data_IF_307312139847
#
_entry.id   IF_307312139847
#
_cell.length_a   1.000
_cell.length_b   1.000
_cell.length_c   1.000
_cell.angle_alpha   90.00
_cell.angle_beta   90.00
_cell.angle_gamma   90.00
#
_symmetry.space_group_name_H-M   'P 1'
#
loop_
_entity.id
_entity.type
_entity.pdbx_description
1 polymer ?
#
# COMPACT_ATOMS: atom_id res chain seq x y z
N UNK A 1 3.69 -41.49 -25.93
CA UNK A 1 3.66 -39.69 -26.02
C UNK A 1 3.95 -39.16 -24.42
N UNK A 2 4.14 -40.02 -23.45
CA UNK A 2 4.00 -39.57 -22.14
C UNK A 2 5.13 -39.18 -22.10
N UNK A 3 6.41 -39.83 -22.49
CA UNK A 3 7.50 -39.21 -22.07
C UNK A 3 8.44 -37.78 -23.26
N UNK A 4 7.62 -37.65 -24.00
CA UNK A 4 8.34 -36.33 -24.94
C UNK A 4 7.37 -34.99 -24.04
N UNK A 5 5.94 -35.19 -23.34
CA UNK A 5 5.84 -34.29 -22.54
C UNK A 5 6.03 -33.87 -21.34
N UNK A 6 7.12 -35.21 -20.85
CA UNK A 6 7.77 -34.59 -19.38
C UNK A 6 9.31 -34.04 -20.04
N UNK A 7 9.79 -34.43 -21.16
CA UNK A 7 11.03 -33.35 -21.50
C UNK A 7 10.89 -32.58 -21.83
N UNK A 8 9.28 -32.27 -22.48
CA UNK A 8 9.30 -30.84 -22.57
C UNK A 8 8.95 -29.94 -21.69
N UNK A 9 8.22 -29.80 -20.44
CA UNK A 9 7.87 -29.85 -18.97
C UNK A 9 9.24 -28.88 -18.68
N UNK A 10 10.20 -30.29 -18.36
CA UNK A 10 11.55 -30.17 -17.92
C UNK A 10 12.58 -29.04 -17.94
N UNK A 11 12.38 -28.81 -19.85
CA UNK A 11 12.96 -27.98 -20.64
C UNK A 11 12.53 -26.87 -19.48
N UNK A 12 11.30 -26.29 -19.86
CA UNK A 12 10.85 -25.22 -19.85
C UNK A 12 11.37 -24.35 -18.08
N UNK A 13 11.11 -25.66 -17.26
CA UNK A 13 11.46 -25.38 -15.82
C UNK A 13 12.67 -25.05 -15.75
N UNK A 14 13.38 -25.29 -16.37
CA UNK A 14 15.03 -25.37 -16.40
C UNK A 14 15.80 -23.70 -16.87
N UNK A 15 14.80 -23.27 -17.95
CA UNK A 15 14.80 -21.77 -18.53
C UNK A 15 14.22 -20.94 -17.86
N UNK A 16 12.93 -21.19 -17.11
CA UNK A 16 12.40 -20.56 -16.04
C UNK A 16 13.52 -19.98 -14.91
N UNK A 17 14.23 -21.17 -14.54
CA UNK A 17 14.94 -21.23 -13.58
C UNK A 17 15.78 -20.68 -13.67
N UNK A 18 16.83 -20.57 -14.84
CA UNK A 18 17.82 -19.60 -15.37
C UNK A 18 17.48 -18.20 -15.50
N UNK A 19 16.20 -17.49 -15.96
CA UNK A 19 15.99 -16.63 -16.35
C UNK A 19 15.77 -15.56 -14.99
N UNK A 20 14.93 -16.99 -13.93
CA UNK A 20 14.72 -16.28 -12.34
C UNK A 20 16.53 -15.78 -11.65
N UNK A 21 17.37 -16.36 -12.01
CA UNK A 21 18.92 -16.67 -11.78
C UNK A 21 19.05 -15.26 -12.11
N UNK A 22 19.22 -14.85 -13.36
CA UNK A 22 19.48 -13.88 -14.25
C UNK A 22 19.16 -12.70 -13.32
N UNK A 23 17.82 -12.54 -13.27
CA UNK A 23 16.80 -11.96 -12.89
C UNK A 23 16.82 -11.11 -11.52
N UNK A 24 16.84 -12.48 -10.74
CA UNK A 24 17.70 -11.93 -9.28
C UNK A 24 19.16 -11.03 -8.91
N UNK A 25 20.62 -11.72 -9.86
CA UNK A 25 21.15 -11.36 -10.13
C UNK A 25 21.49 -9.90 -10.26
N UNK A 26 20.55 -9.33 -12.05
CA UNK A 26 20.36 -8.19 -11.93
C UNK A 26 19.83 -7.00 -11.30
N UNK A 27 18.76 -7.50 -10.50
CA UNK A 27 18.68 -6.62 -9.33
C UNK A 27 19.15 -6.37 -8.04
N UNK A 28 19.86 -7.72 -7.65
CA UNK A 28 21.27 -7.04 -6.75
C UNK A 28 22.09 -6.46 -7.27
N UNK A 29 22.49 -6.17 -9.25
CA UNK A 29 23.71 -5.68 -10.01
C UNK A 29 23.29 -4.26 -10.38
N UNK A 30 22.18 -3.85 -9.82
CA UNK A 30 21.70 -2.52 -11.00
C UNK A 30 22.01 -1.61 -10.61
N UNK A 31 22.56 -1.43 -8.67
CA UNK A 31 23.61 -0.14 -7.92
C UNK A 31 24.39 -0.58 -8.15
N UNK A 32 25.09 -0.39 -9.07
CA UNK A 32 27.05 -1.01 -9.58
C UNK A 32 27.81 -0.76 -7.97
N UNK A 33 27.56 -0.94 -7.25
CA UNK A 33 28.27 -0.78 -5.70
C UNK A 33 28.25 -1.81 -5.26
N UNK A 34 29.55 -2.79 -4.69
CA UNK A 34 29.30 -3.93 -3.58
C UNK A 34 29.55 -3.02 -2.50
N UNK A 35 27.91 -2.21 -2.12
CA UNK A 35 27.93 -1.66 -0.65
C UNK A 35 28.01 -2.52 0.46
N UNK A 36 29.68 -3.07 0.21
CA UNK A 36 29.64 -4.00 1.79
C UNK A 36 30.78 -2.94 2.22
N UNK A 37 30.68 -1.88 2.78
CA UNK A 37 31.47 -0.52 3.67
C UNK A 37 32.28 -1.58 4.87
N UNK A 38 31.88 -2.55 5.13
CA UNK A 38 32.26 -3.69 6.47
C UNK A 38 33.53 -4.62 6.26
N UNK A 39 33.77 -4.61 4.79
CA UNK A 39 35.25 -5.00 4.57
C UNK A 39 36.27 -3.79 3.98
N UNK A 40 35.93 -2.95 4.02
CA UNK A 40 36.82 -1.96 3.97
C UNK A 40 37.67 -1.51 5.48
N UNK A 41 38.91 -2.01 5.62
CA UNK A 41 39.31 -2.20 6.92
C UNK A 41 39.76 -0.10 6.90
N UNK A 42 39.59 0.16 8.02
CA UNK A 42 40.03 1.80 8.41
C UNK A 42 40.95 2.26 7.48
N UNK A 43 42.05 1.77 6.96
CA UNK A 43 43.41 2.20 6.29
C UNK A 43 42.96 1.90 4.80
N UNK A 44 42.48 1.26 4.55
CA UNK A 44 42.15 1.35 2.81
C UNK A 44 41.66 2.25 2.13
N UNK A 45 41.65 3.54 2.95
CA UNK A 45 41.37 4.66 2.34
C UNK A 45 41.87 5.88 2.23
N UNK A 46 43.59 5.54 1.41
CA UNK A 46 44.38 6.28 0.96
C UNK A 46 44.32 7.81 0.51
N UNK A 47 44.48 9.04 1.45
CA UNK A 47 44.20 9.72 0.22
C UNK A 47 45.74 10.47 0.38
N UNK A 48 45.40 11.21 -1.04
CA UNK A 48 46.92 11.96 -1.69
C UNK A 48 47.03 12.66 -0.29
N UNK A 49 48.60 13.19 -0.37
CA UNK A 49 49.04 14.13 0.53
C UNK A 49 48.81 15.46 0.16
N UNK A 50 48.31 16.25 1.46
CA UNK A 50 47.82 17.44 1.50
C UNK A 50 46.55 17.60 1.10
N UNK A 51 45.45 16.62 1.70
CA UNK A 51 43.90 16.73 1.41
C UNK A 51 43.60 16.10 2.60
N UNK A 52 42.78 16.49 3.60
CA UNK A 52 42.15 16.09 5.10
C UNK A 52 41.20 15.24 4.59
N UNK A 53 41.09 14.07 5.31
CA UNK A 53 39.80 12.90 4.90
C UNK A 53 38.40 14.24 5.59
N UNK A 54 37.44 13.61 4.56
CA UNK A 54 36.12 14.73 5.22
C UNK A 54 36.16 14.06 6.75
N UNK A 55 35.51 15.18 7.69
CA UNK A 55 35.30 15.22 9.06
C UNK A 55 33.95 13.79 9.28
N UNK A 56 32.88 14.00 7.97
CA UNK A 56 32.01 12.76 8.40
C UNK A 56 32.31 11.30 8.00
N UNK A 57 33.75 11.36 7.39
CA UNK A 57 34.31 10.32 7.04
C UNK A 57 34.73 9.06 8.50
N UNK A 58 35.89 10.07 9.02
CA UNK A 58 36.15 9.24 10.31
C UNK A 58 35.40 8.78 11.02
N UNK A 59 34.23 8.58 11.33
CA UNK A 59 33.13 8.26 12.18
C UNK A 59 32.38 7.28 11.92
N UNK A 60 33.04 5.70 10.83
CA UNK A 60 31.83 5.69 10.50
C UNK A 60 30.80 4.80 11.16
N UNK A 61 31.29 4.31 12.52
CA UNK A 61 29.88 4.17 13.10
C UNK A 61 28.68 4.75 13.89
N UNK A 62 29.48 6.05 14.13
CA UNK A 62 27.92 7.05 14.07
C UNK A 62 27.48 7.66 12.58
N UNK A 63 28.31 7.72 11.55
CA UNK A 63 27.24 7.85 10.75
C UNK A 63 25.99 6.64 9.86
N UNK A 64 26.61 5.16 10.75
CA UNK A 64 26.11 4.06 10.21
C UNK A 64 24.95 4.15 11.29
N UNK A 65 25.08 4.50 12.62
CA UNK A 65 24.04 4.99 13.22
C UNK A 65 22.70 6.10 12.81
N UNK A 66 23.45 7.42 12.23
CA UNK A 66 22.62 8.64 11.89
C UNK A 66 21.62 7.56 10.80
N UNK A 67 22.38 7.32 9.85
CA UNK A 67 21.63 6.78 8.94
C UNK A 67 20.34 5.48 8.84
N UNK A 68 21.15 4.96 9.97
CA UNK A 68 19.82 3.78 10.42
C UNK A 68 18.03 4.14 11.32
N UNK A 69 18.75 5.40 11.90
CA UNK A 69 18.23 6.47 12.78
C UNK A 69 17.06 7.10 11.47
N UNK A 70 17.74 7.87 10.55
CA UNK A 70 16.81 8.57 9.78
C UNK A 70 16.01 7.63 8.73
N UNK A 71 16.45 6.68 8.46
CA UNK A 71 16.07 5.64 7.41
C UNK A 71 14.65 5.18 8.23
N UNK A 72 15.01 4.76 9.82
CA UNK A 72 13.79 4.42 10.70
C UNK A 72 12.41 5.45 10.55
N UNK A 73 12.68 6.79 10.66
CA UNK A 73 12.02 8.21 10.43
C UNK A 73 11.28 8.14 8.97
N UNK A 74 12.00 7.66 7.96
CA UNK A 74 11.33 8.10 6.84
C UNK A 74 10.66 7.08 6.37
N UNK A 75 10.90 5.67 6.79
CA UNK A 75 9.51 4.55 6.37
C UNK A 75 8.00 4.90 7.03
N UNK A 76 7.50 5.69 8.13
CA UNK A 76 6.18 5.51 8.60
C UNK A 76 5.79 7.53 7.88
N UNK A 77 6.70 8.21 7.05
CA UNK A 77 6.58 9.28 6.45
C UNK A 77 5.88 8.61 4.80
N UNK A 78 6.52 7.84 4.34
CA UNK A 78 6.70 7.38 3.17
C UNK A 78 4.93 6.04 2.88
N UNK A 79 4.95 5.28 4.28
CA UNK A 79 3.67 4.85 4.43
C UNK A 79 2.79 5.53 4.30
N UNK A 80 2.43 7.11 5.21
CA UNK A 80 1.28 8.25 5.58
C UNK A 80 1.25 8.67 3.86
N UNK A 81 2.20 8.78 2.82
CA UNK A 81 1.86 9.17 1.48
C UNK A 81 1.44 8.49 1.07
N UNK A 82 1.43 7.14 1.12
CA UNK A 82 0.63 6.00 0.63
C UNK A 82 -0.96 5.98 0.68
N UNK A 83 -0.59 6.32 2.35
CA UNK A 83 -2.31 6.20 2.60
C UNK A 83 -2.94 7.80 2.13
N UNK A 84 -2.60 8.72 2.21
CA UNK A 84 -2.68 9.56 1.71
C UNK A 84 -3.43 9.50 0.65
N UNK A 85 -2.78 9.01 -0.33
CA UNK A 85 -2.33 8.77 -1.78
C UNK A 85 -4.23 8.29 -2.08
N UNK A 86 -4.37 6.69 -1.28
CA UNK A 86 -5.54 6.03 -1.42
C UNK A 86 -6.48 6.49 -0.59
N UNK A 87 -6.77 7.51 0.37
CA UNK A 87 -7.51 8.39 0.67
C UNK A 87 -7.91 9.02 -0.50
N UNK A 88 -7.51 10.18 -1.35
CA UNK A 88 -7.87 10.95 -2.24
C UNK A 88 -8.44 9.88 -3.33
N UNK A 89 -7.46 8.83 -3.88
CA UNK A 89 -8.26 7.90 -4.58
C UNK A 89 -9.11 7.07 -4.25
N UNK A 90 -10.04 6.87 -2.95
CA UNK A 90 -10.98 6.60 -2.34
C UNK A 90 -11.67 7.40 -2.73
N UNK A 91 -11.55 8.65 -2.30
CA UNK A 91 -12.57 9.67 -2.32
C UNK A 91 -13.30 9.95 -3.98
N UNK A 92 -12.15 9.87 -4.57
CA UNK A 92 -12.91 10.35 -6.25
C UNK A 92 -13.71 8.70 -6.68
N UNK A 93 -13.56 7.75 -6.13
CA UNK A 93 -14.14 6.50 -6.59
C UNK A 93 -15.73 6.22 -5.86
N UNK A 94 -15.44 7.14 -4.12
CA UNK A 94 -16.87 7.47 -3.21
C UNK A 94 -17.33 8.68 -3.67
N UNK A 95 -17.33 9.05 -4.91
CA UNK A 95 -18.30 10.23 -5.62
C UNK A 95 -19.11 9.13 -5.62
N UNK A 96 -19.95 9.20 -4.79
CA UNK A 96 -21.39 8.56 -5.32
C UNK A 96 -21.82 9.89 -5.78
N UNK A 97 -23.18 9.38 -7.02
CA UNK A 97 -23.31 10.17 -7.89
C UNK A 97 -24.50 11.68 -7.10
N UNK A 98 -24.81 10.64 -5.76
CA UNK A 98 -25.52 11.56 -5.09
C UNK A 98 -24.47 13.22 -4.19
N UNK A 99 -23.28 12.93 -4.37
CA UNK A 99 -22.02 13.87 -3.70
C UNK A 99 -21.22 14.56 -5.05
N UNK A 100 -21.69 13.97 -6.01
CA UNK A 100 -20.82 14.65 -6.73
C UNK A 100 -22.00 15.90 -7.60
N UNK A 101 -23.20 15.60 -7.49
CA UNK A 101 -24.38 16.84 -7.52
C UNK A 101 -24.91 17.94 -6.02
N UNK A 102 -24.06 18.64 -6.19
CA UNK A 102 -24.93 19.87 -4.79
C UNK A 102 -26.35 19.63 -4.87
N UNK A 103 -26.57 19.68 -3.44
CA UNK A 103 -27.41 19.93 -2.93
C UNK A 103 -28.68 21.02 -3.54
N UNK A 104 -29.65 20.53 -4.00
CA UNK A 104 -30.67 21.64 -4.63
C UNK A 104 -30.67 21.72 -6.09
N UNK A 105 -29.76 20.88 -7.14
CA UNK A 105 -29.83 20.67 -8.36
C UNK A 105 -30.92 19.63 -8.52
N UNK A 106 -31.52 19.63 -9.86
CA UNK A 106 -32.37 18.71 -10.47
C UNK A 106 -32.48 17.52 -10.51
N UNK A 107 -31.36 16.42 -10.76
CA UNK A 107 -30.56 15.37 -10.79
C UNK A 107 -29.92 14.81 -9.45
N UNK A 108 -30.20 15.94 -8.17
CA UNK A 108 -29.29 15.49 -6.70
C UNK A 108 -30.21 14.15 -6.66
N UNK A 109 -29.79 13.05 -6.44
CA UNK A 109 -30.49 12.24 -5.80
C UNK A 109 -30.47 11.81 -4.94
N UNK A 110 -31.60 11.78 -4.12
CA UNK A 110 -32.55 11.46 -2.75
C UNK A 110 -31.93 10.36 -1.90
N UNK A 111 -30.92 9.41 -2.79
CA UNK A 111 -31.15 7.86 -2.69
C UNK A 111 -30.81 7.70 -1.26
N UNK A 112 -30.03 8.14 -0.18
CA UNK A 112 -29.53 8.02 1.43
C UNK A 112 -31.23 8.40 2.21
N UNK A 113 -31.79 9.54 1.48
CA UNK A 113 -32.79 9.79 2.02
C UNK A 113 -34.23 9.11 1.84
N UNK A 114 -34.09 8.42 0.50
CA UNK A 114 -35.58 7.46 0.22
C UNK A 114 -34.88 5.97 1.08
N UNK A 115 -33.77 5.10 1.43
CA UNK A 115 -33.72 4.36 1.77
C UNK A 115 -33.75 4.46 3.43
N UNK A 116 -33.91 5.87 4.18
CA UNK A 116 -34.33 6.07 5.65
C UNK A 116 -35.54 6.15 5.96
N UNK A 117 -36.43 6.63 5.00
CA UNK A 117 -37.86 6.63 4.52
C UNK A 117 -38.29 5.67 4.29
N UNK A 118 -38.17 4.49 3.50
CA UNK A 118 -38.29 2.88 3.73
C UNK A 118 -38.19 2.68 4.72
N UNK A 119 -37.32 2.71 5.74
CA UNK A 119 -36.99 1.48 6.77
C UNK A 119 -37.58 2.09 7.80
N UNK A 120 -37.97 3.56 8.17
CA UNK A 120 -38.61 4.22 9.10
C UNK A 120 -40.39 3.63 8.68
N UNK A 121 -40.80 4.04 7.69
CA UNK A 121 -42.07 3.48 7.50
C UNK A 121 -42.54 2.00 7.34
N UNK A 122 -41.33 1.07 7.62
CA UNK A 122 -41.72 -0.43 7.95
C UNK A 122 -41.82 -0.47 9.03
N UNK A 123 -40.94 0.48 9.88
CA UNK A 123 -40.96 0.61 11.78
C UNK A 123 -41.93 1.12 12.10
N UNK A 124 -42.71 2.01 11.54
CA UNK A 124 -44.15 2.27 11.72
C UNK A 124 -45.52 1.58 11.08
N UNK A 125 -45.45 0.73 9.93
CA UNK A 125 -46.23 -0.05 9.76
C UNK A 125 -46.00 -1.57 11.14
N UNK A 126 -45.11 -2.08 11.48
CA UNK A 126 -45.23 -3.43 11.98
C UNK A 126 -45.76 -2.28 14.02
N UNK A 127 -45.45 -1.63 14.18
CA UNK A 127 -45.94 -0.57 15.20
C UNK A 127 -47.74 -0.78 15.35
N UNK A 128 -48.06 -0.20 14.07
CA UNK A 128 -49.54 0.00 13.79
C UNK A 128 -49.89 -1.48 13.60
N UNK A 129 -49.57 -2.17 13.24
CA UNK A 129 -49.96 -3.51 13.02
C UNK A 129 -50.12 -4.39 14.50
N UNK A 130 -49.19 -3.85 15.49
CA UNK A 130 -49.22 -4.48 16.81
C UNK A 130 -50.20 -3.51 17.72
N UNK A 131 -50.84 -1.97 17.30
CA UNK A 131 -51.57 -0.82 18.24
C UNK A 131 -52.59 -1.62 17.97
N UNK A 132 -53.09 -1.75 16.85
CA UNK A 132 -54.22 -2.51 16.05
C UNK A 132 -55.15 -4.25 16.75
N UNK A 133 -54.39 -4.92 16.80
CA UNK A 133 -54.16 -5.76 17.48
C UNK A 133 -54.96 -6.38 19.07
N UNK A 134 -53.94 -4.78 19.64
CA UNK A 134 -54.20 -4.86 21.13
C UNK A 134 -55.53 -3.65 21.67
N UNK A 135 -56.04 -3.37 19.98
CA UNK A 135 -57.05 -2.64 19.59
C UNK A 135 -58.82 -3.70 19.67
N UNK A 136 -58.17 -4.39 19.34
CA UNK A 136 -59.27 -5.66 19.02
C UNK A 136 -59.14 -6.54 20.35
N UNK A 137 -58.25 -6.74 20.94
CA UNK A 137 -58.25 -7.38 22.06
C UNK A 137 -58.97 -6.41 23.44
N UNK A 138 -59.21 -5.49 23.07
CA UNK A 138 -59.95 -4.10 24.01
C UNK A 138 -61.13 -4.25 23.99
N UNK A 139 -61.74 -4.52 22.80
CA UNK A 139 -63.56 -4.71 22.43
C UNK A 139 -63.86 -6.15 22.60
#
# INVERSE_FOLDING_TARGET
MQCFRRTLKNKYANISRKIWIIMLRKKNGMYGLPIDFSALAPDSIRYPPGVSIPKGLVNTPKLKEKMSADSATLTPKLENFAQMYQQMAAGLLNMSLDKLIPPGHPMYSNENSITLLKEEKQKILKENLELKKKLENKK
#
